data_IF_806852251474
#
_entry.id   IF_806852251474
#
_cell.length_a   1.000
_cell.length_b   1.000
_cell.length_c   1.000
_cell.angle_alpha   90.00
_cell.angle_beta   90.00
_cell.angle_gamma   90.00
#
_symmetry.space_group_name_H-M   'P 1'
#
loop_
_entity.id
_entity.type
_entity.pdbx_description
1 polymer ?
#
# COMPACT_ATOMS: atom_id res chain seq x y z
N UNK A 1 25.12 -10.66 10.90
CA UNK A 1 24.37 -9.34 11.58
C UNK A 1 23.30 -9.66 12.51
N UNK A 2 23.06 -9.34 14.09
CA UNK A 2 21.66 -9.52 14.42
C UNK A 2 21.23 -8.30 13.89
N UNK A 3 19.78 -8.65 13.80
CA UNK A 3 18.43 -7.63 13.41
C UNK A 3 18.22 -7.07 14.24
N UNK A 4 18.54 -6.57 15.52
CA UNK A 4 17.62 -6.17 16.43
C UNK A 4 16.63 -6.48 16.55
N UNK A 5 16.35 -5.70 17.97
CA UNK A 5 14.92 -6.80 18.60
C UNK A 5 13.92 -6.67 17.49
N UNK A 6 13.83 -5.42 16.95
CA UNK A 6 12.72 -4.65 16.02
C UNK A 6 13.13 -4.24 14.88
N UNK A 7 13.71 -4.56 14.18
CA UNK A 7 14.50 -4.90 12.83
C UNK A 7 14.86 -3.43 12.77
N UNK A 8 15.25 -2.91 13.24
CA UNK A 8 15.98 -1.31 13.86
C UNK A 8 14.76 -0.44 12.88
N UNK A 9 13.63 -0.41 13.44
CA UNK A 9 12.34 0.10 13.04
C UNK A 9 12.71 2.14 13.15
N UNK A 10 13.59 2.07 14.23
CA UNK A 10 13.98 3.98 14.39
C UNK A 10 15.26 4.07 12.67
N UNK A 11 15.99 3.66 11.87
CA UNK A 11 16.25 3.24 10.87
C UNK A 11 15.02 3.38 9.51
N UNK A 12 14.65 2.40 9.83
CA UNK A 12 14.22 1.82 8.55
C UNK A 12 13.25 2.90 7.81
N UNK A 13 13.93 3.41 6.68
CA UNK A 13 13.20 4.18 5.47
C UNK A 13 11.99 3.92 4.99
N UNK A 14 11.45 5.31 4.37
CA UNK A 14 10.00 5.08 4.43
C UNK A 14 9.35 3.91 3.56
N UNK A 15 9.73 3.72 2.42
CA UNK A 15 9.16 2.32 1.59
C UNK A 15 8.93 1.04 2.22
N UNK A 16 10.08 1.10 3.09
CA UNK A 16 10.31 -0.03 4.10
C UNK A 16 9.30 -0.59 5.20
N UNK A 17 8.52 0.99 5.62
CA UNK A 17 7.30 1.24 6.28
C UNK A 17 6.45 -0.46 5.89
N UNK A 18 6.36 0.17 4.14
CA UNK A 18 4.44 -0.73 3.86
C UNK A 18 5.13 -2.10 3.42
N UNK A 19 6.60 -2.58 3.76
CA UNK A 19 6.84 -4.91 3.68
C UNK A 19 6.01 -5.01 5.13
N UNK A 20 5.75 -5.78 4.47
CA UNK A 20 4.66 -6.78 5.59
C UNK A 20 5.62 -7.31 7.30
N UNK A 21 6.53 -7.26 6.52
CA UNK A 21 7.71 -7.23 7.92
C UNK A 21 7.71 -6.29 8.93
N UNK A 22 8.09 -4.81 8.29
CA UNK A 22 7.78 -3.72 9.13
C UNK A 22 6.29 -3.34 10.14
N UNK A 23 5.17 -4.01 9.16
CA UNK A 23 3.86 -4.08 9.74
C UNK A 23 3.75 -5.11 11.25
N UNK A 24 4.23 -6.02 11.43
CA UNK A 24 4.08 -6.99 12.37
C UNK A 24 5.32 -6.57 13.43
N UNK A 25 6.30 -5.60 12.75
CA UNK A 25 7.23 -5.36 14.04
C UNK A 25 6.64 -4.17 14.64
N UNK A 26 5.82 -3.52 13.44
CA UNK A 26 5.05 -2.48 14.38
C UNK A 26 4.40 -2.45 15.34
N UNK A 27 3.54 -3.52 15.52
CA UNK A 27 2.91 -4.26 16.45
C UNK A 27 2.99 -4.89 17.80
N UNK A 28 4.14 -5.43 17.17
CA UNK A 28 5.50 -6.29 18.51
C UNK A 28 5.97 -4.85 19.16
N UNK A 29 6.46 -3.86 18.92
CA UNK A 29 6.81 -2.32 19.50
C UNK A 29 5.56 -1.85 20.34
N UNK A 30 4.24 -1.89 19.58
CA UNK A 30 2.88 -1.66 20.26
C UNK A 30 2.56 -2.46 22.22
N UNK A 31 3.04 -3.35 21.60
CA UNK A 31 2.43 -4.34 22.49
C UNK A 31 3.83 -3.99 23.82
N UNK A 32 4.96 -4.01 23.11
CA UNK A 32 5.89 -4.02 24.25
C UNK A 32 5.61 -2.77 25.22
N UNK A 33 5.30 -1.43 24.17
CA UNK A 33 5.37 -0.03 24.89
C UNK A 33 4.30 -0.14 25.91
N UNK A 34 2.94 -1.14 25.66
CA UNK A 34 2.13 -1.04 26.30
C UNK A 34 2.62 -1.82 27.68
N UNK A 35 3.62 -2.77 27.23
CA UNK A 35 4.01 -3.78 28.46
C UNK A 35 4.69 -2.46 29.23
N UNK A 36 5.52 -2.05 29.09
CA UNK A 36 6.02 -0.82 29.42
C UNK A 36 5.47 0.88 30.10
N UNK A 37 4.23 0.27 30.11
CA UNK A 37 3.23 1.04 30.61
C UNK A 37 3.13 2.67 29.57
N UNK A 38 3.72 2.43 28.70
CA UNK A 38 3.90 4.07 27.62
C UNK A 38 2.54 3.65 26.46
N UNK A 39 1.01 4.18 26.97
CA UNK A 39 0.26 3.73 26.22
C UNK A 39 -0.38 4.74 25.62
N UNK A 40 0.65 6.03 25.46
CA UNK A 40 0.60 7.16 24.34
C UNK A 40 0.98 6.55 23.20
N UNK A 41 2.44 6.15 23.75
CA UNK A 41 3.63 5.64 22.10
C UNK A 41 2.97 4.77 21.72
N UNK A 42 2.48 4.10 22.03
CA UNK A 42 1.67 2.61 22.00
C UNK A 42 0.68 2.97 20.78
N UNK A 43 -0.03 3.45 21.67
CA UNK A 43 -1.61 3.93 20.73
C UNK A 43 -1.07 4.56 19.28
N UNK A 44 0.11 5.32 19.42
CA UNK A 44 0.65 6.17 17.65
C UNK A 44 1.40 5.44 16.98
N UNK A 45 2.29 4.58 17.68
CA UNK A 45 2.60 3.27 16.99
C UNK A 45 1.64 1.94 16.06
N UNK A 46 0.34 1.89 17.12
CA UNK A 46 -0.50 1.02 16.07
C UNK A 46 -1.37 2.03 15.14
N UNK A 47 -2.06 3.27 15.80
CA UNK A 47 -2.01 3.72 14.17
C UNK A 47 -1.86 4.17 13.38
N UNK A 48 0.02 4.23 13.11
CA UNK A 48 1.09 3.91 11.80
C UNK A 48 0.70 2.76 11.60
N UNK A 49 0.58 1.06 12.39
CA UNK A 49 0.09 0.39 11.58
C UNK A 49 -1.01 0.53 10.82
N UNK A 50 -2.08 0.93 11.43
CA UNK A 50 -3.27 0.88 10.41
C UNK A 50 -3.46 1.67 9.59
N UNK A 51 -2.76 3.03 9.56
CA UNK A 51 -2.40 4.29 8.32
C UNK A 51 -1.99 3.31 7.11
N UNK A 52 -0.63 2.36 7.50
CA UNK A 52 -0.23 1.60 6.35
C UNK A 52 -0.59 0.57 5.79
N UNK A 53 -1.46 -0.33 6.53
CA UNK A 53 -2.80 -0.96 6.11
C UNK A 53 -3.53 -0.79 5.27
N UNK A 54 -4.24 0.36 6.23
CA UNK A 54 -5.30 0.81 5.02
C UNK A 54 -4.72 1.46 3.31
N UNK A 55 -4.02 1.85 3.90
CA UNK A 55 -3.21 2.29 2.54
C UNK A 55 -2.67 1.46 1.57
N UNK A 56 -2.52 0.19 2.07
CA UNK A 56 -1.53 -0.60 0.85
C UNK A 56 -2.97 -1.37 0.79
N UNK A 57 -4.34 -1.06 1.11
CA UNK A 57 -5.03 -2.11 0.61
C UNK A 57 -5.86 -1.30 -0.50
N UNK A 58 -6.36 0.14 -0.51
CA UNK A 58 -6.58 1.06 -1.36
C UNK A 58 -5.88 1.34 -2.68
N UNK A 59 -4.56 1.30 -2.36
CA UNK A 59 -3.74 1.34 -3.32
C UNK A 59 -4.05 0.08 -4.29
N UNK A 60 -4.32 -0.84 -3.37
CA UNK A 60 -4.56 -2.47 -4.52
C UNK A 60 -5.14 -2.71 -5.15
N UNK A 61 -6.70 -2.11 -4.64
CA UNK A 61 -8.15 -1.85 -4.96
C UNK A 61 -8.04 -0.82 -5.98
N UNK A 62 -7.17 0.25 -6.17
CA UNK A 62 -7.43 1.52 -6.78
C UNK A 62 -6.07 0.88 -8.12
N UNK A 63 -5.41 0.20 -8.26
CA UNK A 63 -4.26 -0.63 -9.09
C UNK A 63 -5.28 -1.60 -9.81
N UNK A 64 -5.75 -2.30 -9.03
CA UNK A 64 -6.69 -3.92 -9.66
C UNK A 64 -7.42 -3.09 -10.72
N UNK A 65 -8.57 -2.18 -10.42
CA UNK A 65 -9.36 -1.05 -11.13
C UNK A 65 -9.14 -0.62 -12.07
N UNK A 66 -7.85 0.27 -12.36
CA UNK A 66 -7.05 1.01 -13.10
C UNK A 66 -6.61 0.27 -13.90
N UNK A 67 -6.03 -1.09 -14.01
CA UNK A 67 -4.59 -2.12 -14.43
C UNK A 67 -5.34 -2.66 -15.60
N UNK A 68 -6.27 -2.33 -16.74
CA UNK A 68 -7.08 -2.37 -18.12
C UNK A 68 -7.01 -1.14 -18.36
N UNK A 69 -7.53 0.34 -17.52
CA UNK A 69 -6.96 1.60 -18.42
C UNK A 69 -5.51 1.58 -18.76
N UNK A 70 -4.78 1.73 -17.76
CA UNK A 70 -3.26 1.83 -18.00
C UNK A 70 -2.79 0.65 -19.03
N UNK A 71 -2.84 -0.65 -19.22
CA UNK A 71 -2.60 -0.99 -19.95
C UNK A 71 -3.26 -0.79 -21.45
N UNK A 72 -4.05 -0.23 -21.55
CA UNK A 72 -4.72 0.18 -22.93
C UNK A 72 -4.30 1.62 -23.28
N UNK A 73 -3.96 2.56 -22.98
CA UNK A 73 -2.71 3.53 -23.01
C UNK A 73 -1.11 2.95 -23.29
N UNK A 74 -1.11 2.25 -22.71
CA UNK A 74 0.50 1.64 -22.75
C UNK A 74 0.10 1.49 -24.49
N UNK A 75 -0.61 0.26 -24.34
CA UNK A 75 -0.91 -0.53 -25.96
C UNK A 75 -1.38 0.81 -27.26
N UNK A 76 -2.06 1.66 -26.90
CA UNK A 76 -2.20 2.61 -27.72
C UNK A 76 -0.71 3.21 -27.78
N UNK A 77 0.02 3.80 -27.05
CA UNK A 77 1.16 4.71 -27.36
C UNK A 77 2.33 3.70 -27.81
N UNK A 78 2.25 2.65 -27.45
CA UNK A 78 3.28 1.59 -28.33
C UNK A 78 2.55 1.45 -29.86
N UNK A 79 1.59 2.00 -30.73
CA UNK A 79 1.20 1.86 -31.56
C UNK A 79 -0.04 0.55 -31.88
N UNK A 80 0.03 -0.47 -30.72
CA UNK A 80 -0.73 -1.90 -31.22
C UNK A 80 -1.98 -1.55 -31.14
N UNK A 81 -2.44 -0.89 -30.34
CA UNK A 81 -4.19 -0.89 -30.17
C UNK A 81 -4.30 0.45 -30.71
N UNK A 82 -5.34 0.60 -31.25
CA UNK A 82 -6.49 2.24 -31.69
C UNK A 82 -6.87 2.71 -30.36
N UNK A 83 -7.05 4.06 -30.75
CA UNK A 83 -7.76 5.09 -29.57
C UNK A 83 -8.94 4.38 -28.97
N UNK A 84 -9.85 4.22 -29.77
CA UNK A 84 -11.02 3.20 -29.25
C UNK A 84 -10.78 2.25 -27.94
N UNK A 85 -10.08 1.49 -28.00
CA UNK A 85 -9.55 0.38 -27.12
C UNK A 85 -9.62 1.46 -25.97
N UNK A 86 -8.74 2.53 -25.93
CA UNK A 86 -8.55 3.57 -24.48
C UNK A 86 -10.00 3.82 -24.24
N UNK A 87 -11.06 4.25 -24.86
CA UNK A 87 -12.29 5.24 -24.93
C UNK A 87 -13.41 4.12 -24.39
N UNK A 88 -12.85 2.57 -24.73
CA UNK A 88 -13.75 1.32 -24.35
C UNK A 88 -13.25 1.05 -22.74
N UNK A 89 -11.98 0.89 -23.00
CA UNK A 89 -11.36 0.73 -21.14
C UNK A 89 -11.75 2.02 -20.28
N UNK A 90 -11.95 3.13 -20.59
CA UNK A 90 -12.16 4.41 -19.90
C UNK A 90 -13.98 3.95 -19.67
N UNK A 91 -14.67 3.79 -20.57
CA UNK A 91 -16.28 3.17 -20.53
C UNK A 91 -16.18 2.28 -19.51
N UNK A 92 -15.76 0.75 -19.29
CA UNK A 92 -15.51 0.13 -18.64
C UNK A 92 -15.72 0.60 -16.97
N UNK A 93 -14.47 1.17 -16.95
CA UNK A 93 -13.90 1.68 -15.78
C UNK A 93 -14.96 2.62 -15.48
N UNK A 94 -15.72 3.09 -15.39
CA UNK A 94 -16.94 4.33 -15.47
C UNK A 94 -17.83 3.55 -14.88
N UNK A 95 -18.48 2.20 -15.68
CA UNK A 95 -19.37 1.33 -15.23
C UNK A 95 -20.52 1.80 -16.54
N UNK A 96 -19.84 2.44 -17.58
CA UNK A 96 -20.77 3.09 -18.42
C UNK A 96 -21.53 1.94 -19.70
N UNK A 97 -20.56 0.61 -19.69
CA UNK A 97 -21.31 -0.68 -20.56
C UNK A 97 -21.76 -1.11 -19.79
N UNK A 98 -22.89 -1.23 -19.65
CA UNK A 98 -23.80 -2.16 -18.88
C UNK A 98 -24.76 -2.82 -20.40
#
# INVERSE_FOLDING_TARGET
>A
MSGGSYNYLCITRDEQLFEYGAINTLEQMSNRLIELGHEDAAKETYELKLIIQQAKLRANTISERMNKVWKAVEWYDSADWGKDSVDKAISNYRGDCK
#
